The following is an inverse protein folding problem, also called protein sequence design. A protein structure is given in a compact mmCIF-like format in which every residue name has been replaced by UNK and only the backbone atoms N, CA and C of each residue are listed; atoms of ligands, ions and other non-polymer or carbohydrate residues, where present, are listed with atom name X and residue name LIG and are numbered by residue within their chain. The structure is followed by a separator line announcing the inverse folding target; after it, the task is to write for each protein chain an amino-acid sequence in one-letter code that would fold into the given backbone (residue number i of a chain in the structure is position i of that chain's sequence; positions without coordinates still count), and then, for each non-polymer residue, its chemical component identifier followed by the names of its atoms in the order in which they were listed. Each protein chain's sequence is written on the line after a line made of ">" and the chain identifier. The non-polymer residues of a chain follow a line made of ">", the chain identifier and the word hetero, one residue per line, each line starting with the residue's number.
data_IF_853482176617
#
_entry.id   IF_853482176617
#
_cell.length_a   1.000
_cell.length_b   1.000
_cell.length_c   1.000
_cell.angle_alpha   90.00
_cell.angle_beta   90.00
_cell.angle_gamma   90.00
#
_symmetry.space_group_name_H-M   'P 1'
#
loop_
_entity.id
_entity.type
_entity.pdbx_description
1 polymer ?
#
# COMPACT_ATOMS: atom_id res chain seq x y z
N UNK A 1 -6.47 -13.96 18.17
CA UNK A 1 -6.66 -14.52 16.77
C UNK A 1 -6.27 -13.17 15.42
N UNK A 2 -7.27 -12.15 15.77
CA UNK A 2 -8.00 -11.17 15.27
C UNK A 2 -6.47 -10.37 14.93
N UNK A 3 -6.33 -9.89 16.20
CA UNK A 3 -4.67 -9.27 16.30
C UNK A 3 -3.84 -9.72 15.99
N UNK A 4 -3.29 -11.05 15.77
CA UNK A 4 -2.22 -11.85 15.21
C UNK A 4 -1.93 -11.92 13.75
N UNK A 5 -3.48 -11.80 13.14
CA UNK A 5 -3.73 -11.37 11.47
C UNK A 5 -3.41 -10.21 11.57
N UNK A 6 -3.81 -9.17 12.60
CA UNK A 6 -3.86 -7.90 12.06
C UNK A 6 -2.09 -7.50 11.85
N UNK A 7 -1.58 -8.03 12.61
CA UNK A 7 -0.29 -7.49 12.84
C UNK A 7 0.70 -8.00 11.59
N UNK A 8 0.20 -9.06 10.74
CA UNK A 8 1.20 -9.78 9.38
C UNK A 8 0.46 -9.18 8.48
N UNK A 9 -0.87 -8.47 8.87
CA UNK A 9 -1.43 -7.16 7.53
C UNK A 9 -0.84 -6.18 7.78
N UNK A 10 -0.59 -5.65 8.91
CA UNK A 10 0.66 -4.79 9.06
C UNK A 10 1.95 -4.87 8.40
N UNK A 11 2.82 -5.63 8.40
CA UNK A 11 4.16 -6.20 7.82
C UNK A 11 3.82 -6.09 6.08
N UNK A 12 3.13 -6.43 5.67
CA UNK A 12 2.55 -6.65 4.37
C UNK A 12 2.48 -4.95 4.26
N UNK A 13 1.19 -4.57 4.61
CA UNK A 13 1.22 -3.05 4.57
C UNK A 13 1.83 -2.21 4.05
N UNK A 14 3.05 -2.05 5.09
CA UNK A 14 4.55 -1.58 5.20
C UNK A 14 5.01 -1.40 4.07
N UNK A 15 5.07 -3.39 3.70
CA UNK A 15 6.17 -3.88 2.74
C UNK A 15 5.71 -3.25 1.33
N UNK A 16 4.38 -3.24 1.17
CA UNK A 16 3.81 -2.59 -0.45
C UNK A 16 4.04 -1.37 -0.16
N UNK A 17 3.78 -0.28 1.08
CA UNK A 17 3.69 0.87 0.90
C UNK A 17 5.18 1.50 0.37
N UNK A 18 6.31 0.66 1.01
CA UNK A 18 7.54 1.10 0.74
C UNK A 18 7.89 0.56 -0.63
N UNK A 19 7.47 -0.78 -1.28
CA UNK A 19 8.10 -1.54 -2.32
C UNK A 19 7.46 -1.26 -3.71
N UNK A 20 6.44 -0.35 -3.41
CA UNK A 20 5.20 0.47 -4.25
C UNK A 20 6.30 0.99 -5.57
N UNK A 21 6.48 2.44 -5.00
CA UNK A 21 7.61 3.24 -5.33
C UNK A 21 8.76 3.05 -5.43
N UNK A 22 9.43 2.14 -4.45
CA UNK A 22 11.16 1.90 -4.92
C UNK A 22 11.02 1.36 -6.00
N UNK A 23 10.42 0.04 -6.26
CA UNK A 23 10.28 -0.42 -7.50
C UNK A 23 9.87 0.11 -8.98
N UNK A 24 9.12 0.92 -8.89
CA UNK A 24 8.64 2.02 -9.94
C UNK A 24 10.08 3.08 -10.34
N UNK A 25 10.74 3.57 -9.22
CA UNK A 25 12.11 4.13 -9.35
C UNK A 25 12.79 3.22 -10.75
N UNK A 26 13.30 2.04 -10.17
CA UNK A 26 13.56 1.25 -10.68
C UNK A 26 13.21 0.76 -12.42
N UNK A 27 12.20 0.41 -12.23
CA UNK A 27 11.37 -0.21 -13.48
C UNK A 27 11.44 1.28 -14.61
N UNK A 28 11.49 2.63 -14.32
CA UNK A 28 11.19 3.76 -14.94
C UNK A 28 12.73 4.18 -15.27
N UNK A 29 13.67 3.93 -14.26
CA UNK A 29 15.26 4.27 -14.89
C UNK A 29 15.91 3.09 -15.54
N UNK A 30 15.65 1.62 -15.56
CA UNK A 30 16.04 0.74 -15.97
C UNK A 30 15.60 0.29 -18.02
N UNK A 31 14.23 0.74 -18.04
CA UNK A 31 13.20 -0.29 -18.24
C UNK A 31 12.92 1.01 -19.42
N UNK A 32 13.34 2.44 -19.38
CA UNK A 32 11.97 3.73 -20.36
C UNK A 32 13.47 4.49 -20.29
N UNK A 33 15.00 4.20 -19.35
CA UNK A 33 16.09 5.07 -19.63
C UNK A 33 15.32 6.72 -18.88
N UNK A 34 14.67 6.55 -18.05
CA UNK A 34 14.48 8.11 -17.55
C UNK A 34 15.61 8.47 -16.31
N UNK A 35 15.94 9.82 -16.28
CA UNK A 35 16.66 9.67 -15.58
C UNK A 35 16.12 9.44 -13.73
N UNK A 36 17.35 9.41 -13.07
CA UNK A 36 16.98 9.00 -11.52
C UNK A 36 16.31 9.70 -11.25
N UNK A 37 16.44 11.38 -11.10
CA UNK A 37 15.92 12.47 -10.36
C UNK A 37 14.39 12.17 -11.05
N UNK A 38 14.33 11.78 -12.43
CA UNK A 38 13.04 11.91 -13.09
C UNK A 38 11.59 10.82 -12.39
N UNK A 39 12.42 9.60 -12.32
CA UNK A 39 12.10 8.61 -11.72
C UNK A 39 11.74 8.78 -10.48
N UNK A 40 12.34 9.37 -9.49
CA UNK A 40 12.48 9.22 -7.94
C UNK A 40 10.96 10.74 -8.25
N UNK A 41 11.09 11.71 -8.75
CA UNK A 41 10.06 12.70 -8.80
C UNK A 41 8.91 12.12 -9.08
N UNK A 42 8.17 11.48 -10.20
CA UNK A 42 7.40 10.56 -10.44
C UNK A 42 6.97 9.41 -9.49
N UNK A 43 7.70 8.41 -8.85
CA UNK A 43 7.75 7.90 -7.51
C UNK A 43 7.16 8.38 -6.12
N UNK A 44 7.37 10.04 -6.04
CA UNK A 44 7.07 11.17 -5.31
C UNK A 44 5.82 11.22 -4.99
N UNK A 45 5.26 11.67 -6.44
CA UNK A 45 3.78 11.02 -6.67
C UNK A 45 2.99 10.27 -6.13
N UNK A 46 3.27 9.00 -5.42
CA UNK A 46 2.83 8.12 -5.10
C UNK A 46 2.33 8.44 -3.56
N UNK A 47 3.48 9.03 -2.42
CA UNK A 47 3.66 9.76 -1.33
C UNK A 47 2.56 10.59 -1.24
N UNK A 48 2.71 12.09 -2.16
CA UNK A 48 1.50 12.94 -2.65
C UNK A 48 0.43 12.38 -2.32
N UNK A 49 -0.25 12.09 -3.39
CA UNK A 49 -1.67 11.05 -3.80
C UNK A 49 -1.77 10.50 -2.00
N UNK A 50 -0.63 9.42 -1.45
CA UNK A 50 -0.80 9.03 0.06
C UNK A 50 -1.61 10.11 0.74
N UNK A 51 -1.11 11.16 0.67
CA UNK A 51 -1.19 12.41 1.48
C UNK A 51 -2.68 13.04 1.10
N UNK A 52 -3.46 13.24 0.31
CA UNK A 52 -3.93 13.44 -0.05
C UNK A 52 -5.64 12.54 0.42
N UNK A 53 -5.25 10.82 0.26
CA UNK A 53 -6.30 9.98 0.23
C UNK A 53 -5.89 9.84 2.06
N UNK A 54 -5.41 10.39 2.47
CA UNK A 54 -5.02 10.24 4.19
C UNK A 54 -6.48 11.49 4.60
N UNK A 55 -6.44 12.59 3.68
CA UNK A 55 -7.35 13.90 4.09
C UNK A 55 -8.69 13.17 3.58
N UNK A 56 -8.82 12.63 2.67
CA UNK A 56 -10.14 12.20 2.16
C UNK A 56 -10.63 10.91 3.61
N UNK A 57 -10.13 10.40 3.51
CA UNK A 57 -9.65 9.07 4.52
C UNK A 57 -10.52 9.39 5.84
N UNK A 58 -9.79 10.44 6.23
CA UNK A 58 -10.27 11.28 7.53
C UNK A 58 -11.61 11.77 7.37
N UNK A 59 -12.14 12.49 6.79
CA UNK A 59 -13.70 12.75 6.35
C UNK A 59 -15.02 11.80 6.32
N UNK A 60 -13.81 10.72 5.57
CA UNK A 60 -14.80 9.68 5.04
C UNK A 60 -15.11 8.58 6.31
N UNK A 61 -14.03 8.58 7.00
CA UNK A 61 -13.87 7.30 8.66
C UNK A 61 -14.55 7.71 9.87
N UNK A 62 -15.25 8.64 9.23
CA UNK A 62 -16.37 9.52 10.83
C UNK A 62 -17.77 8.78 9.92
N UNK A 63 -17.85 8.20 8.85
CA UNK A 63 -19.11 7.76 8.36
C UNK A 63 -19.55 5.84 7.59
N UNK A 64 -18.02 5.65 7.54
CA UNK A 64 -17.75 4.10 6.82
C UNK A 64 -17.08 3.77 8.06
N UNK A 65 -17.16 2.48 7.91
CA UNK A 65 -16.48 1.17 9.13
C UNK A 65 -14.97 1.22 8.43
N UNK A 66 -13.98 1.09 9.35
CA UNK A 66 -12.58 0.89 8.56
C UNK A 66 -12.63 -0.71 8.23
N UNK A 67 -13.18 -1.72 8.02
CA UNK A 67 -13.56 -3.03 7.42
C UNK A 67 -14.11 -2.84 6.09
N UNK A 68 -14.98 -2.10 5.60
CA UNK A 68 -15.51 -1.24 4.85
C UNK A 68 -14.40 -0.63 4.08
N UNK A 69 -13.74 0.33 4.10
CA UNK A 69 -12.90 1.21 3.72
C UNK A 69 -11.31 -0.19 2.90
N UNK A 70 -11.08 -0.69 4.23
CA UNK A 70 -9.75 -1.68 3.87
C UNK A 70 -10.08 -2.31 2.59
N UNK A 71 -11.44 -3.06 2.51
CA UNK A 71 -11.98 -3.66 1.64
C UNK A 71 -12.16 -2.97 -0.01
N UNK A 72 -12.91 -2.14 0.24
CA UNK A 72 -13.34 -1.04 -0.82
C UNK A 72 -11.23 -0.71 -1.33
N UNK A 73 -10.81 0.02 -0.72
CA UNK A 73 -9.23 -0.01 -1.02
C UNK A 73 -7.89 -1.02 -1.40
N UNK A 74 -8.39 -2.13 -1.02
CA UNK A 74 -7.72 -3.39 -1.01
C UNK A 74 -7.96 -3.83 -2.48
N UNK A 75 -9.17 -3.49 -2.63
CA UNK A 75 -9.86 -3.95 -4.76
C UNK A 75 -9.56 -3.18 -5.00
N UNK A 76 -9.30 -1.82 -4.97
CA UNK A 76 -8.75 -0.88 -6.16
C UNK A 76 -7.32 -0.60 -5.97
N UNK A 77 -6.37 -1.14 -5.25
CA UNK A 77 -4.75 -1.42 -5.37
C UNK A 77 -4.57 -2.65 -6.07
N UNK A 78 -5.74 -4.03 -5.76
CA UNK A 78 -5.48 -5.07 -6.42
C UNK A 78 -5.53 -4.77 -8.13
N UNK A 79 -6.23 -3.90 -8.13
CA UNK A 79 -7.16 -3.83 -9.83
C UNK A 79 -6.03 -2.91 -10.08
N UNK A 80 -5.41 -1.96 -9.76
CA UNK A 80 -4.45 -0.81 -10.37
C UNK A 80 -3.41 -1.29 -10.38
N UNK A 81 -2.74 -2.28 -9.48
CA UNK A 81 -1.09 -2.89 -9.66
C UNK A 81 -1.57 -4.17 -11.16
N UNK A 82 -2.90 -5.08 -11.00
CA UNK A 82 -2.77 -5.95 -12.13
C UNK A 82 -2.97 -5.07 -13.26
N UNK A 83 -3.80 -3.95 -13.33
CA UNK A 83 -3.89 -3.23 -14.58
C UNK A 83 -2.70 -3.35 -15.05
N UNK A 84 -1.67 -2.64 -14.29
CA UNK A 84 -0.14 -1.82 -14.39
C UNK A 84 0.35 -2.82 -15.04
N UNK A 85 0.48 -4.05 -14.46
CA UNK A 85 0.74 -5.65 -14.87
C UNK A 85 0.82 -6.37 -16.06
N UNK A 86 -0.21 -5.75 -16.81
CA UNK A 86 -0.92 -6.60 -17.79
C UNK A 86 -1.62 -4.89 -18.74
N UNK A 87 -1.35 -3.86 -18.49
CA UNK A 87 -1.38 -2.94 -20.09
C UNK A 87 0.56 -2.42 -20.23
N UNK A 88 0.98 -2.64 -19.09
CA UNK A 88 3.22 -2.34 -19.28
C UNK A 88 2.75 -1.28 -19.77
N UNK A 89 3.78 -1.70 -20.86
CA UNK A 89 4.51 -0.73 -21.91
C UNK A 89 3.28 0.04 -23.21
N UNK A 90 2.37 -0.91 -23.12
CA UNK A 90 1.86 -0.51 -24.73
C UNK A 90 0.91 0.76 -24.80
N UNK A 91 0.86 1.68 -23.56
CA UNK A 91 0.00 2.96 -23.73
C UNK A 91 1.58 3.92 -23.30
N UNK A 92 1.37 4.72 -23.47
CA UNK A 92 2.32 6.10 -23.12
C UNK A 92 1.42 7.31 -22.65
N UNK A 93 1.19 7.88 -21.22
CA UNK A 93 0.81 8.65 -21.18
C UNK A 93 1.72 9.96 -20.58
N UNK A 94 1.40 11.19 -20.88
CA UNK A 94 2.04 12.76 -20.52
C UNK A 94 2.38 12.40 -18.47
N UNK A 95 2.90 12.71 -18.12
CA UNK A 95 3.08 12.78 -16.72
C UNK A 95 4.10 13.69 -16.72
N UNK A 96 4.29 14.85 -15.10
CA UNK A 96 4.90 15.39 -14.97
C UNK A 96 6.38 14.61 -14.41
N UNK A 97 7.71 14.99 -14.76
CA UNK A 97 8.62 14.01 -14.19
C UNK A 97 9.83 15.17 -13.49
N UNK A 98 9.33 16.90 -12.99
CA UNK A 98 10.11 17.28 -11.90
C UNK A 98 9.44 18.40 -11.97
N UNK A 99 9.60 19.33 -10.81
CA UNK A 99 8.82 20.28 -10.44
C UNK A 99 8.85 21.45 -10.74
N UNK A 100 9.29 21.81 -12.11
CA UNK A 100 8.62 22.51 -13.44
C UNK A 100 7.63 22.29 -14.36
N UNK A 101 7.18 20.69 -13.61
CA UNK A 101 6.12 20.11 -14.39
C UNK A 101 6.60 20.07 -16.40
N UNK A 102 7.28 19.47 -16.24
CA UNK A 102 8.10 18.99 -17.61
C UNK A 102 7.21 18.04 -17.92
N UNK A 103 6.37 17.56 -18.93
CA UNK A 103 5.88 16.79 -19.06
C UNK A 103 6.25 15.71 -20.33
N UNK A 104 6.10 14.80 -19.76
CA UNK A 104 7.34 13.34 -20.50
C UNK A 104 6.59 12.72 -20.69
N UNK A 105 5.89 11.85 -22.20
CA UNK A 105 5.59 10.22 -21.78
C UNK A 105 6.38 9.52 -21.64
N UNK A 106 5.76 8.67 -20.70
CA UNK A 106 5.77 7.86 -19.63
C UNK A 106 4.68 6.14 -19.91
N UNK A 107 5.34 5.04 -19.23
CA UNK A 107 4.85 4.17 -19.72
C UNK A 107 2.91 4.35 -18.87
N UNK A 108 1.81 3.85 -19.06
CA UNK A 108 0.62 3.96 -17.89
C UNK A 108 1.06 3.66 -16.77
N UNK A 109 1.26 2.55 -16.87
CA UNK A 109 2.16 1.53 -15.57
C UNK A 109 2.03 2.02 -14.48
N UNK A 110 3.18 3.55 -15.02
CA UNK A 110 3.89 4.27 -14.03
C UNK A 110 2.33 5.33 -13.06
N UNK A 111 1.61 5.57 -14.27
CA UNK A 111 0.78 6.09 -13.24
C UNK A 111 -0.38 5.38 -12.62
N UNK A 112 -1.10 4.01 -13.38
CA UNK A 112 -1.34 3.16 -11.83
C UNK A 112 -1.01 2.93 -11.11
N UNK A 113 0.66 2.71 -10.92
CA UNK A 113 1.21 2.63 -9.78
C UNK A 113 0.99 3.80 -9.02
N UNK A 114 1.50 4.84 -9.34
CA UNK A 114 0.97 5.88 -8.76
C UNK A 114 -0.17 6.25 -7.97
N UNK A 115 -1.23 5.85 -8.65
CA UNK A 115 -2.45 5.61 -8.08
C UNK A 115 -3.12 5.15 -6.87
N UNK A 116 -1.58 3.61 -6.83
CA UNK A 116 -2.16 3.20 -5.98
C UNK A 116 -1.74 3.75 -4.70
N UNK A 117 -1.17 4.72 -4.65
CA UNK A 117 -0.43 5.69 -3.23
C UNK A 117 -2.31 6.40 -2.63
N UNK A 118 -3.57 6.71 -3.20
CA UNK A 118 -4.39 6.76 -2.83
C UNK A 118 -4.92 5.36 -1.86
N UNK A 119 -5.24 4.11 -2.62
CA UNK A 119 -5.56 3.30 -1.56
C UNK A 119 -4.71 2.73 -0.41
N UNK A 120 -3.53 2.69 -1.08
CA UNK A 120 -2.95 2.68 0.39
C UNK A 120 -3.20 3.58 1.76
N UNK A 121 -3.20 4.92 1.21
CA UNK A 121 -3.20 5.79 2.21
C UNK A 121 -3.94 5.74 3.59
N UNK A 122 -5.01 4.66 3.59
CA UNK A 122 -6.06 4.60 4.56
C UNK A 122 -5.77 3.21 5.12
N UNK A 123 -5.55 2.70 4.96
CA UNK A 123 -5.31 1.35 5.34
C UNK A 123 -4.49 0.81 6.58
N UNK A 124 -3.40 1.60 7.03
CA UNK A 124 -2.76 1.42 8.31
C UNK A 124 -3.97 1.83 9.75
N UNK A 125 -4.44 2.70 9.23
CA UNK A 125 -5.47 2.99 10.23
C UNK A 125 -6.12 2.30 10.95
N UNK A 126 -6.55 2.03 9.83
CA UNK A 126 -8.21 1.42 9.67
C UNK A 126 -7.34 -0.36 10.13
N UNK A 127 -6.33 -1.29 9.31
CA UNK A 127 -5.64 -2.10 10.02
C UNK A 127 -5.54 -1.92 11.80
N UNK A 128 -5.11 -0.70 11.76
CA UNK A 128 -4.79 -1.14 13.05
C UNK A 128 -6.06 -0.66 14.52
N UNK A 129 -6.89 0.10 13.80
CA UNK A 129 -8.49 0.03 14.23
C UNK A 129 -8.73 -1.00 14.42
N UNK A 130 -8.84 -1.74 13.39
CA UNK A 130 -9.39 -3.45 13.38
C UNK A 130 -9.05 -4.55 14.14
N UNK A 131 -7.64 -4.47 14.60
CA UNK A 131 -6.35 -4.91 15.07
C UNK A 131 -6.50 -5.06 16.28
N UNK A 132 -6.76 -3.55 16.61
CA UNK A 132 -6.27 -3.44 18.36
C UNK A 132 -8.36 -2.97 19.00
N UNK A 133 -9.09 -3.26 18.25
CA UNK A 133 -10.44 -3.58 18.63
C UNK A 133 -11.09 -4.72 19.95
N UNK A 134 -11.68 -4.05 20.90
CA UNK A 134 -11.37 -4.84 21.91
C UNK A 134 -10.46 -5.18 22.84
N UNK A 135 -9.23 -4.70 22.73
CA UNK A 135 -7.85 -4.89 23.58
C UNK A 135 -8.04 -4.07 24.99
N UNK A 136 -8.76 -3.25 24.98
CA UNK A 136 -8.58 -1.70 26.35
C UNK A 136 -7.29 -1.79 26.55
N UNK A 137 -6.79 -1.86 27.50
CA UNK A 137 -5.41 -1.96 28.84
C UNK A 137 -4.27 -2.12 27.86
N UNK A 138 -4.49 -3.48 27.01
CA UNK A 138 -3.50 -3.93 26.55
C UNK A 138 -3.44 -3.62 24.79
N UNK A 139 -4.03 -2.28 24.10
CA UNK A 139 -4.15 -1.92 23.40
C UNK A 139 -2.56 -0.97 22.86
N UNK A 140 -1.85 -0.54 23.82
CA UNK A 140 -0.39 -0.01 24.20
C UNK A 140 0.56 -1.06 24.13
N UNK A 141 0.71 -2.77 24.84
CA UNK A 141 1.67 -3.63 23.82
C UNK A 141 1.07 -3.69 22.93
N UNK A 142 -0.19 -3.92 22.27
CA UNK A 142 -0.35 -4.06 20.68
C UNK A 142 0.44 -3.06 19.90
N UNK A 143 0.68 -1.74 20.47
CA UNK A 143 0.86 -0.71 19.79
C UNK A 143 2.74 -1.17 19.20
N UNK A 144 2.92 -1.39 20.32
CA UNK A 144 4.72 -1.82 20.24
C UNK A 144 4.73 -3.13 19.23
N UNK A 145 3.99 -4.07 19.11
CA UNK A 145 3.96 -5.34 18.31
C UNK A 145 4.36 -4.99 17.01
N UNK A 146 2.92 -3.47 16.50
CA UNK A 146 2.74 -3.32 15.27
C UNK A 146 3.96 -2.70 14.73
N UNK A 147 5.05 -1.33 15.68
CA UNK A 147 5.86 -1.03 15.26
C UNK A 147 6.90 -2.18 14.81
N UNK A 148 7.45 -3.31 15.41
CA UNK A 148 8.22 -4.23 15.05
C UNK A 148 7.52 -4.88 13.65
N UNK A 149 7.02 -4.35 12.92
CA UNK A 149 6.47 -5.02 11.92
C UNK A 149 6.40 -3.90 10.97
N UNK A 150 6.99 -2.95 11.05
CA UNK A 150 7.55 -1.88 10.32
C UNK A 150 8.89 -2.32 9.28
N UNK A 151 9.82 -3.39 9.79
CA UNK A 151 10.24 -4.28 9.22
C UNK A 151 10.08 -4.89 8.18
N UNK A 152 8.44 -5.43 7.46
CA UNK A 152 8.08 -5.12 6.47
C UNK A 152 8.70 -4.59 5.24
N UNK A 153 8.73 -3.21 5.58
CA UNK A 153 9.48 -2.36 4.84
C UNK A 153 10.84 -2.43 4.08
N UNK A 154 11.14 -3.54 4.96
CA UNK A 154 12.71 -3.88 4.36
C UNK A 154 12.37 -4.85 3.31
N UNK A 155 11.70 -6.19 4.18
CA UNK A 155 11.68 -7.33 3.71
C UNK A 155 11.01 -7.11 2.59
N UNK A 156 9.59 -6.72 2.37
CA UNK A 156 9.01 -6.74 1.27
C UNK A 156 9.34 -6.57 0.29
N UNK A 157 10.14 -5.02 0.02
CA UNK A 157 10.67 -5.04 -1.05
C UNK A 157 12.37 -5.51 -1.70
N UNK A 158 12.83 -6.13 -0.73
CA UNK A 158 13.86 -6.97 -0.57
C UNK A 158 13.32 -7.87 -1.71
N UNK A 159 12.34 -8.90 -1.25
CA UNK A 159 11.64 -9.97 -2.12
C UNK A 159 11.33 -9.93 -3.42
N UNK A 160 10.93 -8.61 -3.29
CA UNK A 160 10.22 -7.39 -5.30
C UNK A 160 11.90 -7.51 -5.81
N UNK A 161 12.56 -7.72 -5.53
CA UNK A 161 13.48 -6.73 -5.98
C UNK A 161 14.66 -7.86 -6.26
N UNK A 162 13.94 -9.48 -5.93
CA UNK A 162 14.99 -10.20 -6.68
C UNK A 162 13.75 -10.61 -8.35
N UNK A 163 12.73 -10.19 -8.72
CA UNK A 163 12.00 -10.21 -9.52
C UNK A 163 12.74 -9.36 -10.79
N UNK A 164 13.89 -8.49 -9.94
CA UNK A 164 14.53 -7.55 -10.91
C UNK A 164 13.79 -6.38 -11.17
N UNK A 165 13.88 -5.32 -12.48
CA UNK A 165 13.50 -4.11 -12.77
C UNK A 165 11.75 -4.17 -13.29
N UNK A 166 11.57 -5.36 -13.86
CA UNK A 166 10.14 -6.06 -14.26
C UNK A 166 9.43 -5.31 -13.34
N UNK A 167 8.04 -5.16 -14.31
CA UNK A 167 6.46 -4.65 -13.62
C UNK A 167 5.92 -6.78 -13.17
N UNK A 168 6.14 -7.83 -13.43
CA UNK A 168 6.01 -9.07 -13.13
C UNK A 168 7.08 -9.24 -11.03
N UNK A 169 7.52 -8.15 -10.61
CA UNK A 169 7.75 -8.14 -9.39
C UNK A 169 6.83 -7.56 -8.45
N UNK A 170 5.97 -6.71 -8.88
CA UNK A 170 4.47 -6.32 -8.73
C UNK A 170 4.05 -7.78 -8.19
N UNK A 171 3.40 -8.59 -8.40
CA UNK A 171 3.29 -9.86 -7.84
C UNK A 171 3.32 -9.87 -6.89
N UNK A 172 4.62 -9.68 -5.53
CA UNK A 172 5.14 -9.38 -3.85
C UNK A 172 4.22 -8.54 -3.75
N UNK A 173 3.93 -7.06 -3.77
CA UNK A 173 2.70 -6.46 -3.36
C UNK A 173 0.93 -6.94 -3.80
N UNK A 174 1.29 -7.08 -4.73
CA UNK A 174 -0.52 -7.64 -4.97
C UNK A 174 -0.73 -8.76 -3.96
N UNK A 175 -0.26 -9.73 -3.66
CA UNK A 175 0.09 -11.17 -2.71
C UNK A 175 -0.23 -10.05 -1.50
N UNK A 176 0.92 -9.36 -0.96
CA UNK A 176 0.61 -8.45 0.28
C UNK A 176 -0.36 -7.60 0.55
N UNK A 177 -1.38 -7.43 -0.59
CA UNK A 177 -3.05 -6.70 -0.27
C UNK A 177 -3.95 -7.32 -0.68
N UNK A 178 -3.81 -8.77 -1.41
CA UNK A 178 -4.36 -9.54 -1.18
C UNK A 178 -4.55 -10.28 0.29
N UNK A 179 -3.90 -10.59 1.15
CA UNK A 179 -3.69 -11.33 2.28
C UNK A 179 -4.32 -9.94 3.24
N UNK A 180 -4.16 -8.79 2.95
CA UNK A 180 -4.89 -7.47 4.11
C UNK A 180 -6.41 -7.57 3.59
N UNK A 181 -7.00 -7.68 2.03
CA UNK A 181 -8.70 -8.10 1.83
C UNK A 181 -8.42 -9.68 2.35
N UNK A 182 -7.69 -10.60 2.35
CA UNK A 182 -8.82 -11.80 3.20
C UNK A 182 -8.55 -11.35 4.90
N UNK A 183 -7.44 -10.35 5.39
CA UNK A 183 -7.48 -9.97 6.92
C UNK A 183 -9.07 -9.35 7.11
N UNK A 184 -9.94 -8.18 6.16
CA UNK A 184 -10.40 -7.36 6.10
C UNK A 184 -12.06 -8.22 6.33
N UNK A 185 -11.79 -9.50 5.43
CA UNK A 185 -13.28 -10.26 5.00
C UNK A 185 -13.53 -11.32 6.08
N UNK A 186 -12.59 -11.97 6.96
CA UNK A 186 -12.39 -12.77 7.50
C UNK A 186 -11.65 -12.96 8.75
N UNK A 187 -10.27 -12.34 8.79
CA UNK A 187 -9.71 -12.12 9.84
C UNK A 187 -9.94 -11.23 11.18
N UNK A 188 -10.74 -10.39 10.59
CA UNK A 188 -10.86 -8.95 11.55
C UNK A 188 -12.73 -9.45 11.85
N UNK A 189 -13.12 -10.39 11.82
CA UNK A 189 -14.16 -10.59 12.43
C UNK A 189 -14.02 -11.63 13.32
N UNK A 190 -13.46 -12.17 14.44
CA UNK A 190 -13.16 -12.58 15.45
C UNK A 190 -12.57 -11.93 16.43
N UNK A 191 -13.60 -10.85 16.84
CA UNK A 191 -13.01 -10.25 18.53
C UNK A 191 -13.65 -10.84 19.34
N UNK A 192 -12.69 -11.22 19.83
CA UNK A 192 -13.18 -11.79 21.38
C UNK A 192 -13.43 -10.42 22.27
N UNK A 193 -14.83 -10.69 22.34
CA UNK A 193 -15.65 -9.65 23.85
C UNK A 193 -15.35 -10.05 24.84
N UNK A 194 -14.71 -11.20 25.23
CA UNK A 194 -14.78 -11.72 26.35
C UNK A 194 -13.24 -11.06 27.76
N UNK A 195 -12.65 -10.28 27.22
CA UNK A 195 -11.37 -9.52 27.39
C UNK A 195 -12.53 -8.58 28.58
N UNK A 196 -11.93 -9.49 29.99
CA UNK A 196 -12.97 -8.38 31.17
C UNK A 196 -11.54 -7.37 31.25
N UNK A 197 -12.26 -6.29 31.10
CA UNK A 197 -11.82 -4.79 31.15
C UNK A 197 -11.54 -4.46 32.49
N UNK A 198 -10.95 -5.13 33.43
CA UNK A 198 -10.42 -4.81 34.80
C UNK A 198 -9.61 -3.67 35.04
#
# INVERSE_FOLDING_TARGET
>A
RHLTLGVIAIFFYVGVEVGVPAALISYLHKNFGAGYDDATFIAGLYWLLMLVGRTIGSFVGGKVSSRTMVICVSIGALALMTAAMLLGDNLLVKMPTNWSFTMECMPIAALLIVLVGLCTSIMWGSIFNMATEGLGKYTAKASGIFMMMVVGGGIVPLAQSAFGSELIGYIVPVIGVAYILFYALWGSKNVNKDIKID
#
